data_IF_233943803805
#
_entry.id   IF_233943803805
#
_cell.length_a   1.000
_cell.length_b   1.000
_cell.length_c   1.000
_cell.angle_alpha   90.00
_cell.angle_beta   90.00
_cell.angle_gamma   90.00
#
_symmetry.space_group_name_H-M   'P 1'
#
loop_
_entity.id
_entity.type
_entity.pdbx_description
1 polymer ?
#
# COMPACT_ATOMS: atom_id res chain seq x y z
N UNK A 1 -1.31 -15.42 -5.18
CA UNK A 1 -2.79 -14.84 -4.66
C UNK A 1 -3.45 -13.55 -5.10
N UNK A 2 -4.42 -13.45 -5.14
CA UNK A 2 -4.93 -12.09 -5.17
C UNK A 2 -4.93 -10.99 -4.48
N UNK A 3 -5.12 -10.08 -4.40
CA UNK A 3 -5.30 -8.60 -3.66
C UNK A 3 -6.21 -9.07 -2.63
N UNK A 4 -7.43 -9.78 -3.29
CA UNK A 4 -8.42 -9.64 -1.91
C UNK A 4 -8.59 -11.27 -1.51
N UNK A 5 -7.57 -11.74 -1.75
CA UNK A 5 -7.19 -13.60 -1.09
C UNK A 5 -6.61 -12.95 0.56
N UNK A 6 -5.72 -12.20 -0.63
CA UNK A 6 -3.91 -11.41 0.84
C UNK A 6 -5.18 -10.34 2.00
N UNK A 7 -5.86 -9.90 1.50
CA UNK A 7 -7.33 -9.16 2.16
C UNK A 7 -7.74 -9.91 3.02
N UNK A 8 -8.58 -10.77 2.92
CA UNK A 8 -9.47 -11.77 3.38
C UNK A 8 -8.60 -12.46 4.50
N UNK A 9 -7.43 -12.92 4.14
CA UNK A 9 -6.52 -13.33 5.05
C UNK A 9 -5.86 -12.62 6.10
N UNK A 10 -5.26 -11.51 6.14
CA UNK A 10 -4.86 -10.37 7.09
C UNK A 10 -5.93 -9.77 7.87
N UNK A 11 -6.98 -9.78 7.12
CA UNK A 11 -8.52 -9.27 7.90
C UNK A 11 -8.90 -10.22 9.22
N UNK A 12 -8.46 -11.97 8.57
CA UNK A 12 -9.29 -12.65 9.98
C UNK A 12 -7.53 -13.15 11.12
N UNK A 13 -6.35 -12.16 10.82
CA UNK A 13 -5.22 -12.21 12.16
C UNK A 13 -5.08 -11.17 12.69
N UNK A 14 -5.70 -11.57 14.07
CA UNK A 14 -5.77 -10.32 14.88
C UNK A 14 -4.34 -9.90 15.24
N UNK A 15 -3.44 -9.98 15.10
CA UNK A 15 -2.26 -8.81 15.31
C UNK A 15 -2.04 -7.95 14.12
N UNK A 16 -2.86 -8.17 12.82
CA UNK A 16 -2.94 -7.37 11.73
C UNK A 16 -4.15 -6.30 11.14
N UNK A 17 -5.15 -6.81 11.63
CA UNK A 17 -6.14 -7.07 11.13
C UNK A 17 -6.65 -5.07 11.69
N UNK A 18 -5.98 -4.53 12.66
CA UNK A 18 -6.22 -3.25 12.98
C UNK A 18 -5.56 -2.21 12.07
N UNK A 19 -4.22 -2.97 11.52
CA UNK A 19 -3.66 -2.03 10.39
C UNK A 19 -4.44 -1.80 9.25
N UNK A 20 -5.55 -2.89 8.59
CA UNK A 20 -5.85 -2.26 7.35
C UNK A 20 -6.90 -1.34 7.25
N UNK A 21 -7.01 -0.81 6.61
CA UNK A 21 -7.85 0.18 5.83
C UNK A 21 -9.47 -0.58 5.11
N UNK A 22 -10.09 -0.16 5.44
CA UNK A 22 -11.51 -0.82 5.13
C UNK A 22 -11.38 -0.90 3.62
N UNK A 23 -11.79 -2.03 3.17
CA UNK A 23 -11.56 -2.80 2.08
C UNK A 23 -13.26 -3.46 1.40
N UNK A 24 -13.35 -3.18 0.72
CA UNK A 24 -14.92 -4.22 -0.14
C UNK A 24 -14.20 -4.84 -1.44
N UNK A 25 -14.74 -5.82 -1.84
CA UNK A 25 -14.48 -6.12 -3.48
C UNK A 25 -15.63 -5.42 -4.41
N UNK A 26 -15.01 -4.84 -5.42
CA UNK A 26 -16.56 -4.50 -6.33
C UNK A 26 -16.95 -5.25 -7.09
N UNK A 27 -18.25 -5.77 -6.49
CA UNK A 27 -19.10 -6.30 -7.11
C UNK A 27 -20.08 -5.43 -7.92
N UNK A 28 -20.49 -4.12 -7.67
CA UNK A 28 -21.40 -3.71 -8.53
C UNK A 28 -21.04 -2.11 -8.33
N UNK A 29 -21.63 -1.03 -9.68
CA UNK A 29 -21.07 0.86 -9.26
C UNK A 29 -21.80 0.99 -7.63
N UNK A 30 -22.85 0.14 -7.51
CA UNK A 30 -23.89 0.30 -6.09
C UNK A 30 -22.83 0.40 -4.83
N UNK A 31 -21.96 -0.50 -4.89
CA UNK A 31 -20.97 -0.80 -3.85
C UNK A 31 -19.95 0.53 -3.85
N UNK A 32 -19.73 0.68 -4.94
CA UNK A 32 -18.67 1.83 -5.00
C UNK A 32 -19.63 3.37 -4.59
N UNK A 33 -20.49 3.43 -5.02
CA UNK A 33 -21.18 4.52 -4.44
C UNK A 33 -21.67 4.51 -2.89
N UNK A 34 -21.88 3.90 -2.57
CA UNK A 34 -21.96 3.53 -0.85
C UNK A 34 -20.82 3.79 -0.35
N UNK A 35 -19.83 3.09 -0.71
CA UNK A 35 -18.72 2.66 -0.19
C UNK A 35 -18.19 4.29 0.16
N UNK A 36 -18.11 5.18 -1.25
CA UNK A 36 -17.59 6.66 -1.64
C UNK A 36 -18.56 7.21 -0.40
N UNK A 37 -19.81 6.92 -0.21
CA UNK A 37 -20.89 7.63 0.87
C UNK A 37 -20.36 7.64 2.20
N UNK A 38 -19.91 6.29 2.73
CA UNK A 38 -19.10 6.69 4.29
C UNK A 38 -17.44 6.82 3.72
N UNK A 39 -16.71 7.17 2.94
CA UNK A 39 -15.29 7.69 2.99
C UNK A 39 -15.10 8.23 1.21
N UNK A 40 -15.30 9.60 1.70
CA UNK A 40 -15.29 10.70 0.51
C UNK A 40 -13.99 10.40 -0.81
N UNK A 41 -13.27 9.83 -0.05
CA UNK A 41 -12.08 9.37 -0.65
C UNK A 41 -12.01 8.03 -1.09
N UNK A 42 -11.63 7.41 -2.37
CA UNK A 42 -11.24 5.95 -2.25
C UNK A 42 -10.12 5.74 -3.64
N UNK A 43 -9.29 4.52 -3.03
CA UNK A 43 -8.59 3.80 -4.08
C UNK A 43 -8.92 2.39 -4.50
N UNK A 44 -9.49 2.65 -5.60
CA UNK A 44 -9.82 1.52 -6.28
C UNK A 44 -8.49 0.76 -6.98
N UNK A 45 -7.97 -0.73 -7.00
CA UNK A 45 -7.25 -1.58 -7.20
C UNK A 45 -7.38 -2.68 -8.05
N UNK A 46 -6.87 -3.06 -9.12
CA UNK A 46 -6.79 -4.29 -9.79
C UNK A 46 -6.41 -5.43 -8.54
N UNK A 47 -7.65 -6.58 -8.69
CA UNK A 47 -7.35 -7.53 -8.32
C UNK A 47 -6.10 -8.18 -8.23
N UNK A 48 -5.62 -8.71 -9.73
CA UNK A 48 -4.58 -8.97 -10.02
C UNK A 48 -3.40 -8.01 -10.63
N UNK A 49 -2.31 -8.03 -10.60
CA UNK A 49 -0.83 -6.80 -10.76
C UNK A 49 -0.65 -6.66 -12.09
N UNK A 50 -1.23 -7.44 -13.41
CA UNK A 50 -1.81 -7.22 -14.33
C UNK A 50 -1.66 -5.47 -15.20
N UNK A 51 -0.73 -4.88 -15.40
CA UNK A 51 -0.53 -3.92 -15.91
C UNK A 51 -1.72 -2.74 -15.92
N UNK A 52 -2.84 -2.84 -15.08
CA UNK A 52 -3.40 -2.27 -14.81
C UNK A 52 -3.35 -0.77 -13.63
N UNK A 53 -3.96 0.12 -13.74
CA UNK A 53 -3.61 1.32 -12.78
C UNK A 53 -4.29 1.12 -11.92
N UNK A 54 -3.75 1.77 -10.74
CA UNK A 54 -4.81 2.07 -9.49
C UNK A 54 -5.35 3.61 -9.35
N UNK A 55 -6.72 3.56 -9.24
CA UNK A 55 -7.73 4.48 -9.83
C UNK A 55 -8.05 5.07 -8.08
N UNK A 56 -7.69 6.51 -8.30
CA UNK A 56 -8.35 7.34 -6.79
C UNK A 56 -9.97 7.97 -7.88
N UNK A 57 -10.39 7.50 -6.16
CA UNK A 57 -12.14 8.13 -6.51
C UNK A 57 -12.15 8.70 -5.84
N UNK A 58 -12.39 10.11 -5.82
CA UNK A 58 -13.44 11.28 -4.73
C UNK A 58 -14.39 11.89 -4.56
N UNK A 59 -14.96 12.21 -4.03
CA UNK A 59 -16.75 13.16 -4.23
C UNK A 59 -15.48 14.88 -3.65
N UNK A 60 -15.96 15.69 -5.29
CA UNK A 60 -15.29 17.22 -4.82
C UNK A 60 -16.14 18.06 -3.90
N UNK A 61 -17.85 16.96 -4.44
CA UNK A 61 -18.99 17.60 -3.80
C UNK A 61 -19.81 16.44 -3.59
N UNK A 62 -21.49 16.69 -3.43
CA UNK A 62 -22.37 15.83 -3.01
C UNK A 62 -22.69 14.90 -4.61
N UNK A 63 -22.38 16.42 -5.72
CA UNK A 63 -22.91 16.06 -7.52
C UNK A 63 -21.67 15.93 -8.12
N UNK A 64 -20.00 16.07 -7.44
CA UNK A 64 -19.08 16.20 -8.56
C UNK A 64 -18.34 15.09 -8.21
N UNK A 65 -18.02 14.06 -8.61
CA UNK A 65 -17.14 13.10 -8.97
C UNK A 65 -16.18 13.23 -9.99
N UNK A 66 -14.70 12.80 -9.06
CA UNK A 66 -13.51 13.10 -9.71
C UNK A 66 -12.73 11.50 -9.62
N UNK A 67 -12.11 11.06 -10.73
CA UNK A 67 -11.47 9.75 -11.12
C UNK A 67 -10.38 10.10 -11.44
N UNK A 68 -9.18 9.71 -10.62
CA UNK A 68 -7.19 9.78 -11.47
C UNK A 68 -6.92 8.85 -11.24
N UNK A 69 -6.17 8.24 -12.08
CA UNK A 69 -5.60 7.21 -12.38
C UNK A 69 -3.69 7.37 -12.15
N UNK A 70 -3.50 7.10 -11.20
CA UNK A 70 -2.48 7.05 -10.59
C UNK A 70 -1.16 7.29 -11.24
N UNK A 71 -1.49 5.96 -12.38
CA UNK A 71 0.20 5.87 -13.16
C UNK A 71 0.14 6.84 -14.39
N UNK A 72 -0.94 7.32 -14.73
CA UNK A 72 -0.86 7.96 -15.78
C UNK A 72 -1.29 9.64 -15.65
N UNK A 73 -1.35 9.88 -14.39
CA UNK A 73 -1.91 11.19 -13.90
C UNK A 73 -2.98 11.42 -14.63
N UNK A 74 -3.67 10.90 -15.53
CA UNK A 74 -4.86 11.47 -15.70
C UNK A 74 -6.05 11.29 -14.76
N UNK A 75 -6.71 13.37 -15.11
CA UNK A 75 -7.67 12.71 -14.01
C UNK A 75 -9.04 13.92 -14.83
N UNK A 76 -10.36 12.96 -14.38
CA UNK A 76 -11.46 13.32 -14.90
C UNK A 76 -12.71 13.72 -13.80
N UNK A 77 -13.27 14.53 -14.00
CA UNK A 77 -14.36 15.31 -13.17
C UNK A 77 -15.30 15.23 -14.24
N UNK A 78 -16.45 14.52 -13.06
CA UNK A 78 -17.96 14.32 -13.73
C UNK A 78 -18.80 15.00 -12.75
N UNK A 79 -19.55 15.79 -13.34
CA UNK A 79 -20.88 15.84 -12.58
C UNK A 79 -22.01 14.93 -12.58
N UNK A 80 -23.19 14.91 -11.83
CA UNK A 80 -24.07 13.82 -12.18
C UNK A 80 -25.31 14.31 -10.72
N UNK A 81 -26.78 14.40 -11.44
CA UNK A 81 -27.69 14.47 -10.73
C UNK A 81 -28.70 13.77 -10.06
N UNK A 82 -28.19 12.68 -10.51
CA UNK A 82 -28.78 11.29 -9.71
C UNK A 82 -27.89 9.79 -9.84
N UNK A 83 -28.38 8.87 -8.49
CA UNK A 83 -27.35 7.75 -8.37
C UNK A 83 -26.94 6.95 -9.86
N UNK A 84 -27.88 7.01 -10.66
CA UNK A 84 -28.16 6.10 -11.96
C UNK A 84 -26.74 6.70 -13.00
N UNK A 85 -27.08 8.32 -12.75
CA UNK A 85 -25.32 8.96 -13.62
C UNK A 85 -24.08 8.21 -12.93
N UNK A 86 -23.84 8.25 -11.95
CA UNK A 86 -23.05 8.08 -11.22
C UNK A 86 -22.65 6.45 -11.12
N UNK A 87 -23.94 5.54 -11.79
CA UNK A 87 -23.38 4.20 -11.80
C UNK A 87 -23.33 4.14 -13.28
N UNK A 88 -23.66 5.00 -14.08
CA UNK A 88 -23.31 4.79 -15.36
C UNK A 88 -21.70 5.27 -15.81
N UNK A 89 -21.43 6.41 -15.03
CA UNK A 89 -19.45 6.73 -14.94
C UNK A 89 -18.84 5.14 -14.44
N UNK A 90 -18.95 4.64 -12.88
CA UNK A 90 -18.33 3.83 -12.76
C UNK A 90 -18.50 2.42 -13.62
N UNK A 91 -19.31 2.39 -14.20
CA UNK A 91 -19.44 0.78 -15.55
C UNK A 91 -18.36 1.65 -16.35
N UNK A 92 -18.38 2.53 -16.68
CA UNK A 92 -17.05 3.03 -18.07
C UNK A 92 -15.44 2.32 -17.34
N UNK A 93 -15.54 2.44 -16.28
CA UNK A 93 -14.27 2.43 -15.52
C UNK A 93 -13.82 1.01 -15.09
N UNK A 94 -15.03 0.40 -14.65
CA UNK A 94 -14.90 -0.80 -13.76
C UNK A 94 -15.76 -1.59 -14.30
N UNK A 95 -14.93 -3.02 -13.95
CA UNK A 95 -15.78 -4.18 -14.15
C UNK A 95 -15.78 -5.31 -12.90
N UNK A 96 -17.26 -5.48 -12.75
CA UNK A 96 -17.65 -6.61 -11.60
C UNK A 96 -16.97 -7.61 -11.59
N UNK A 97 -16.55 -7.33 -10.27
CA UNK A 97 -15.45 -9.14 -9.69
C UNK A 97 -13.73 -8.72 -9.88
N UNK A 98 -13.60 -7.37 -11.17
CA UNK A 98 -12.18 -7.31 -10.85
C UNK A 98 -11.31 -6.00 -9.68
N UNK A 99 -11.72 -5.58 -9.25
CA UNK A 99 -11.52 -4.40 -8.40
C UNK A 99 -11.66 -4.84 -6.92
N UNK A 100 -10.97 -4.06 -6.26
CA UNK A 100 -10.82 -4.09 -4.74
C UNK A 100 -10.91 -2.37 -4.27
N UNK A 101 -12.36 -1.88 -3.59
CA UNK A 101 -12.62 -0.65 -3.39
C UNK A 101 -11.84 -0.47 -2.08
N UNK A 102 -11.23 0.66 -1.75
CA UNK A 102 -9.87 0.40 -0.65
C UNK A 102 -10.19 2.06 -0.14
N UNK A 103 -10.58 2.38 1.37
CA UNK A 103 -10.92 3.47 1.87
C UNK A 103 -9.38 4.00 1.36
N UNK A 104 -9.26 5.59 0.96
CA UNK A 104 -7.71 6.33 0.63
C UNK A 104 -7.67 7.00 1.62
N UNK A 105 -6.27 6.72 1.91
CA UNK A 105 -5.63 7.21 3.07
C UNK A 105 -4.95 8.73 3.40
N UNK A 106 -5.22 8.93 2.10
CA UNK A 106 -4.36 10.10 1.47
C UNK A 106 -5.72 11.28 1.51
N UNK A 107 -5.77 11.66 2.74
CA UNK A 107 -7.03 12.98 2.73
C UNK A 107 -5.84 14.06 2.73
N UNK A 108 -6.78 14.88 2.20
CA UNK A 108 -6.40 16.22 1.98
C UNK A 108 -6.07 16.89 2.97
N UNK A 109 -4.69 17.45 3.20
CA UNK A 109 -4.75 18.77 4.41
C UNK A 109 -4.11 17.77 5.24
N UNK A 110 -3.66 16.16 5.26
CA UNK A 110 -3.63 15.57 6.07
C UNK A 110 -1.55 14.88 5.67
N UNK A 111 -0.88 15.00 6.51
CA UNK A 111 0.36 14.33 5.98
C UNK A 111 0.78 13.08 5.78
N UNK A 112 0.86 12.03 5.44
CA UNK A 112 0.96 11.17 5.63
C UNK A 112 2.55 10.53 4.87
N UNK A 113 3.28 9.35 4.81
CA UNK A 113 4.50 9.03 4.27
C UNK A 113 4.25 7.47 4.35
N UNK A 114 4.44 7.63 3.02
CA UNK A 114 4.43 6.09 2.56
C UNK A 114 5.85 4.79 2.53
N UNK A 115 6.32 3.88 3.28
CA UNK A 115 7.22 3.40 3.72
C UNK A 115 7.39 1.87 3.38
N UNK A 116 7.96 1.78 2.40
CA UNK A 116 7.86 0.11 1.66
C UNK A 116 9.59 -0.29 2.54
N UNK A 117 8.73 -1.61 3.27
CA UNK A 117 9.63 -2.36 4.13
C UNK A 117 10.22 -3.96 3.45
N UNK A 118 11.25 -4.06 2.86
CA UNK A 118 11.81 -5.46 2.03
C UNK A 118 11.86 -6.26 3.39
N UNK A 119 10.92 -7.18 2.98
CA UNK A 119 11.29 -8.94 4.08
C UNK A 119 11.46 -9.83 3.03
N UNK A 120 12.55 -10.51 3.48
CA UNK A 120 13.21 -11.74 3.18
C UNK A 120 13.55 -13.14 4.62
N UNK A 121 13.14 -13.90 4.22
CA UNK A 121 13.44 -15.40 4.39
C UNK A 121 14.76 -15.62 4.74
N UNK A 122 15.50 -15.39 6.08
CA UNK A 122 16.99 -16.47 6.09
C UNK A 122 17.50 -17.55 6.14
N UNK A 123 18.28 -17.83 6.43
CA UNK A 123 18.70 -19.11 5.87
C UNK A 123 18.61 -20.49 6.92
N UNK A 124 17.46 -19.66 8.02
CA UNK A 124 17.06 -20.63 9.08
C UNK A 124 15.24 -20.70 8.35
N UNK A 125 14.88 -20.04 7.68
CA UNK A 125 13.86 -20.28 7.16
C UNK A 125 12.75 -19.11 7.96
N UNK A 126 13.73 -18.33 8.89
CA UNK A 126 13.46 -17.01 9.72
C UNK A 126 12.81 -15.91 8.97
N UNK A 127 11.61 -14.82 8.83
CA UNK A 127 11.46 -13.57 8.00
C UNK A 127 12.30 -12.50 9.15
N UNK A 128 12.75 -11.68 8.24
CA UNK A 128 13.56 -10.15 8.42
C UNK A 128 13.39 -9.70 7.82
N UNK A 129 12.82 -8.37 8.76
CA UNK A 129 12.94 -6.72 7.39
C UNK A 129 14.17 -6.78 7.10
N UNK A 130 14.55 -6.30 6.10
CA UNK A 130 15.75 -5.81 5.50
C UNK A 130 16.39 -4.47 5.49
N UNK A 131 14.96 -3.81 4.99
CA UNK A 131 15.26 -2.68 4.64
C UNK A 131 13.68 -1.42 5.13
N UNK A 132 13.87 -0.92 4.97
CA UNK A 132 12.59 0.56 4.85
C UNK A 132 12.88 1.64 4.07
N UNK A 133 12.40 1.75 3.07
CA UNK A 133 12.36 2.82 2.62
C UNK A 133 11.15 3.74 2.39
N UNK A 134 11.43 5.23 2.27
CA UNK A 134 10.25 6.06 2.36
C UNK A 134 9.89 6.54 1.23
N UNK A 135 8.79 7.08 0.97
CA UNK A 135 8.53 7.81 -0.65
C UNK A 135 8.36 8.93 -0.14
N UNK A 136 8.84 10.06 0.06
CA UNK A 136 8.79 11.69 -0.09
C UNK A 136 7.92 12.03 -0.58
N UNK A 137 6.69 12.75 -0.55
CA UNK A 137 6.03 13.59 -1.01
C UNK A 137 6.58 14.79 -0.50
N UNK A 138 7.47 15.42 -1.84
CA UNK A 138 7.48 17.07 -1.41
C UNK A 138 6.33 17.96 -1.73
N UNK A 139 5.42 17.79 -0.71
CA UNK A 139 4.37 18.54 -0.92
C UNK A 139 4.45 20.28 -0.77
N UNK A 140 4.70 20.52 -2.13
CA UNK A 140 4.48 22.54 -1.64
C UNK A 140 4.43 23.58 -2.71
N UNK A 141 4.99 22.43 -4.18
CA UNK A 141 4.75 23.12 -5.49
C UNK A 141 4.33 22.41 -6.96
N UNK A 142 4.97 21.16 -6.91
CA UNK A 142 4.75 20.14 -7.81
C UNK A 142 3.39 19.40 -7.58
N UNK A 143 1.79 19.66 -7.40
CA UNK A 143 1.04 18.76 -7.93
C UNK A 143 1.23 17.69 -9.46
N UNK A 144 1.89 16.78 -9.09
CA UNK A 144 1.79 15.73 -10.70
C UNK A 144 2.87 15.35 -10.80
N UNK A 145 4.27 15.27 -10.11
CA UNK A 145 5.26 14.45 -10.39
C UNK A 145 6.06 13.74 -9.24
N UNK A 146 5.33 12.73 -9.23
CA UNK A 146 6.01 11.33 -8.30
C UNK A 146 8.01 11.48 -8.73
N UNK A 147 8.40 12.41 -8.07
CA UNK A 147 10.13 12.13 -7.96
C UNK A 147 10.50 11.23 -6.62
N UNK A 148 10.19 9.76 -7.33
CA UNK A 148 10.69 8.76 -6.20
C UNK A 148 12.06 9.54 -5.43
N UNK A 149 11.38 10.12 -4.45
CA UNK A 149 13.15 10.63 -3.60
C UNK A 149 13.09 9.18 -2.44
N UNK A 150 13.20 7.93 -3.15
CA UNK A 150 13.58 7.00 -1.68
C UNK A 150 15.27 7.02 -1.12
N UNK A 151 14.67 8.04 -0.20
CA UNK A 151 15.76 7.76 0.74
C UNK A 151 15.81 6.87 1.98
N UNK A 152 16.21 5.74 2.56
CA UNK A 152 16.54 4.98 3.83
C UNK A 152 17.18 5.96 4.64
N UNK A 153 16.51 6.33 5.33
CA UNK A 153 16.89 7.11 6.52
C UNK A 153 16.24 6.73 7.89
N UNK A 154 16.63 6.07 9.17
CA UNK A 154 15.69 6.12 10.26
C UNK A 154 15.30 7.08 10.81
N UNK A 155 16.16 8.04 10.44
CA UNK A 155 15.83 9.31 10.84
C UNK A 155 14.76 10.39 10.59
N UNK A 156 14.51 10.19 9.44
CA UNK A 156 13.79 10.44 8.29
C UNK A 156 11.95 10.02 9.44
N UNK A 157 12.01 8.87 9.52
CA UNK A 157 10.76 8.16 9.87
C UNK A 157 10.25 9.09 11.50
N UNK A 158 11.89 9.63 12.36
CA UNK A 158 11.80 9.59 13.58
C UNK A 158 11.43 11.18 13.36
N UNK A 159 11.99 12.02 12.45
CA UNK A 159 11.49 13.62 11.96
C UNK A 159 10.31 13.37 11.57
N UNK A 160 9.62 12.87 11.11
CA UNK A 160 8.49 12.83 10.74
C UNK A 160 7.26 12.68 11.63
N UNK A 161 7.91 11.69 12.70
CA UNK A 161 7.01 11.17 14.04
C UNK A 161 7.41 12.59 15.22
N UNK A 162 8.08 13.23 15.12
CA UNK A 162 8.63 14.04 15.95
C UNK A 162 8.13 15.29 15.77
N UNK A 163 7.84 15.75 14.66
CA UNK A 163 7.36 17.32 14.02
C UNK A 163 5.94 16.87 14.36
N UNK A 164 5.11 15.64 14.86
CA UNK A 164 3.84 15.57 14.90
C UNK A 164 4.01 15.84 16.58
N UNK A 165 2.83 16.40 16.88
CA UNK A 165 2.91 16.66 18.44
C UNK A 165 2.19 15.27 19.40
N UNK A 166 2.38 14.42 18.56
CA UNK A 166 1.56 12.83 19.11
C UNK A 166 3.09 11.83 19.62
N UNK A 167 3.07 12.03 20.89
CA UNK A 167 4.19 11.05 21.70
C UNK A 167 3.57 9.81 21.04
N UNK A 168 3.95 9.36 19.58
CA UNK A 168 3.54 7.92 19.26
C UNK A 168 4.63 7.04 19.03
N UNK A 169 4.72 6.80 20.28
CA UNK A 169 5.77 5.57 20.37
C UNK A 169 6.23 4.75 19.49
N UNK A 170 5.86 4.91 18.33
CA UNK A 170 6.13 4.13 16.66
C UNK A 170 7.56 4.19 16.27
N UNK A 171 7.98 2.93 16.41
CA UNK A 171 9.37 2.73 16.31
C UNK A 171 9.83 2.03 15.38
N UNK A 172 10.98 2.63 14.85
CA UNK A 172 11.21 1.68 13.64
C UNK A 172 11.20 0.09 13.55
N UNK A 173 11.19 -0.43 14.86
CA UNK A 173 11.44 -1.62 15.36
C UNK A 173 9.99 -2.01 15.28
N UNK A 174 8.81 -1.65 15.53
CA UNK A 174 7.68 -1.81 15.49
C UNK A 174 6.72 -1.77 13.89
N UNK A 175 7.67 -1.11 13.14
CA UNK A 175 7.42 -1.19 11.65
C UNK A 175 8.08 -2.12 11.22
N UNK A 176 9.08 -2.78 11.76
CA UNK A 176 9.89 -4.04 11.17
C UNK A 176 8.82 -5.39 11.63
N UNK A 177 7.88 -5.21 12.71
CA UNK A 177 7.28 -6.25 13.44
C UNK A 177 6.05 -6.36 12.53
N UNK A 178 5.46 -5.11 12.36
CA UNK A 178 4.13 -5.48 11.51
C UNK A 178 3.95 -5.91 10.22
N UNK A 179 5.51 -5.52 9.28
CA UNK A 179 5.85 -6.28 8.29
C UNK A 179 6.20 -7.64 8.19
N UNK A 180 6.61 -8.20 9.20
CA UNK A 180 7.07 -9.58 9.46
C UNK A 180 5.49 -10.17 9.87
N UNK A 181 4.88 -9.54 11.06
CA UNK A 181 3.46 -9.88 11.09
C UNK A 181 2.43 -10.21 9.89
N UNK A 182 2.59 -9.08 8.91
CA UNK A 182 1.80 -9.09 7.94
C UNK A 182 2.16 -10.48 6.72
N UNK A 183 3.72 -10.67 6.57
CA UNK A 183 4.07 -11.92 5.63
C UNK A 183 3.78 -13.14 6.33
N UNK A 184 3.81 -13.35 7.49
CA UNK A 184 3.69 -14.29 8.25
C UNK A 184 2.55 -14.70 8.02
N UNK A 185 1.71 -14.23 8.31
CA UNK A 185 0.38 -14.02 8.15
C UNK A 185 -0.54 -14.62 6.84
N UNK A 186 -0.04 -14.14 5.91
CA UNK A 186 0.02 -14.88 4.28
C UNK A 186 0.65 -16.24 4.02
N UNK A 187 1.88 -16.59 4.96
CA UNK A 187 2.57 -17.21 4.64
C UNK A 187 1.89 -18.78 4.24
N UNK A 188 1.07 -18.89 5.37
CA UNK A 188 -0.03 -20.51 5.02
C UNK A 188 -0.90 -20.59 3.95
N UNK A 189 -0.88 -19.70 3.33
CA UNK A 189 -1.98 -19.60 2.14
C UNK A 189 -1.71 -20.42 0.73
N UNK A 190 -0.84 -21.79 0.67
CA UNK A 190 -0.30 -22.54 -0.27
C UNK A 190 0.17 -21.58 -1.47
N UNK A 191 0.98 -20.87 -1.08
CA UNK A 191 1.80 -20.09 -1.74
C UNK A 191 3.54 -19.94 -0.89
N UNK A 192 4.73 -20.85 -1.81
CA UNK A 192 6.05 -20.66 -1.43
C UNK A 192 6.31 -19.42 -1.41
N UNK A 193 6.87 -18.56 -0.77
CA UNK A 193 7.91 -16.93 -1.35
C UNK A 193 8.88 -17.22 -0.10
N UNK A 194 10.05 -15.97 -0.60
CA UNK A 194 11.25 -16.12 0.70
C UNK A 194 11.34 -14.72 0.74
N UNK A 195 10.74 -13.99 0.03
CA UNK A 195 10.62 -12.34 -0.29
C UNK A 195 9.23 -11.97 -0.50
N UNK A 196 9.18 -10.15 0.35
CA UNK A 196 8.01 -9.69 0.11
C UNK A 196 8.21 -7.87 0.25
N UNK A 197 7.41 -7.22 -0.41
CA UNK A 197 7.74 -6.15 -0.16
C UNK A 197 6.34 -5.89 1.06
N UNK A 198 6.32 -4.84 2.25
CA UNK A 198 4.76 -4.53 2.63
C UNK A 198 5.29 -3.28 2.52
N UNK A 199 3.68 -2.42 2.12
CA UNK A 199 3.85 -0.93 1.93
C UNK A 199 3.17 -0.47 3.13
N UNK A 200 3.12 0.43 3.92
CA UNK A 200 2.53 1.05 4.90
C UNK A 200 2.55 2.42 4.75
N UNK A 201 1.39 3.01 5.09
CA UNK A 201 1.53 4.53 5.10
C UNK A 201 1.12 4.80 6.74
N UNK A 202 2.12 5.80 7.04
CA UNK A 202 1.85 6.42 9.13
C UNK A 202 1.68 7.86 8.28
N UNK A 203 0.09 8.33 9.22
CA UNK A 203 -0.44 9.51 9.34
C UNK A 203 0.40 10.27 10.38
N UNK A 204 -0.10 11.92 9.90
CA UNK A 204 0.41 12.52 10.84
C UNK A 204 0.03 12.42 12.47
N UNK A 205 -1.35 11.95 12.56
CA UNK A 205 -1.84 11.54 14.18
C UNK A 205 -0.86 10.22 14.42
N UNK A 206 -0.68 9.44 13.85
CA UNK A 206 0.27 7.85 14.35
C UNK A 206 -0.52 6.89 13.52
N UNK A 207 -1.57 7.26 13.10
CA UNK A 207 -2.20 6.21 12.32
C UNK A 207 -1.30 5.58 11.40
N UNK A 208 -1.55 4.14 11.53
CA UNK A 208 -0.59 2.93 10.80
C UNK A 208 -1.62 2.05 9.63
N UNK A 209 -1.49 2.17 8.91
CA UNK A 209 -2.09 1.44 7.88
C UNK A 209 -1.28 0.23 6.65
N UNK A 210 -1.19 -0.58 6.82
CA UNK A 210 -0.71 -1.40 5.54
C UNK A 210 -1.94 -1.50 4.21
N UNK A 211 -1.07 -1.29 3.34
CA UNK A 211 -1.82 -1.06 2.15
C UNK A 211 -1.59 -1.66 1.30
N UNK A 212 -0.41 -2.74 1.03
CA UNK A 212 -0.10 -3.38 0.41
C UNK A 212 0.68 -4.68 0.52
N UNK A 213 0.67 -5.36 0.26
CA UNK A 213 2.10 -7.12 -0.11
C UNK A 213 2.35 -7.15 -1.42
N UNK A 214 3.14 -6.98 -1.76
CA UNK A 214 3.95 -7.02 -2.60
C UNK A 214 4.82 -8.53 -2.40
N UNK A 215 4.53 -9.89 -3.06
CA UNK A 215 5.23 -11.43 -3.05
C UNK A 215 5.68 -11.43 -4.34
N UNK A 216 5.19 -11.11 -5.25
CA UNK A 216 6.24 -11.72 -6.05
C UNK A 216 7.42 -11.11 -7.44
N UNK A 217 6.97 -9.43 -6.76
CA UNK A 217 8.02 -8.69 -7.35
C UNK A 217 8.22 -7.75 -6.18
N UNK A 218 8.95 -8.02 -5.27
CA UNK A 218 9.01 -6.87 -4.20
C UNK A 218 10.12 -5.66 -4.73
N UNK A 219 10.55 -5.41 -5.71
CA UNK A 219 11.57 -4.77 -6.09
C UNK A 219 12.66 -3.77 -5.03
N UNK A 220 13.54 -5.21 -5.00
CA UNK A 220 14.99 -5.26 -4.34
C UNK A 220 15.62 -4.03 -4.38
N UNK A 221 15.79 -3.48 -5.93
CA UNK A 221 16.50 -2.29 -6.49
C UNK A 221 16.06 -0.99 -6.17
N UNK A 222 14.96 -0.79 -5.17
CA UNK A 222 14.43 0.31 -4.43
C UNK A 222 16.08 0.66 -3.45
N UNK A 223 16.14 -0.58 -2.91
CA UNK A 223 17.91 -0.12 -2.40
C UNK A 223 18.74 0.73 -3.25
N UNK A 224 18.91 0.01 -4.69
CA UNK A 224 20.27 0.71 -5.21
C UNK A 224 19.57 2.45 -6.04
N UNK A 225 17.98 2.53 -6.03
CA UNK A 225 17.57 3.96 -6.52
C UNK A 225 17.87 4.10 -5.42
N UNK A 226 18.13 4.17 -3.87
CA UNK A 226 18.05 4.91 -2.42
C UNK A 226 20.06 5.31 -2.16
N UNK A 227 20.37 4.02 -3.10
CA UNK A 227 22.03 4.34 -3.08
C UNK A 227 22.00 4.22 -1.62
N UNK A 228 22.17 2.75 -1.82
CA UNK A 228 22.44 1.63 -0.44
C UNK A 228 22.74 0.28 -1.53
N UNK A 229 23.50 0.23 -2.32
CA UNK A 229 24.00 -0.99 -2.64
C UNK A 229 24.47 -2.62 -2.07
N UNK A 230 24.99 -1.97 -0.92
CA UNK A 230 25.31 -2.70 -0.22
C UNK A 230 24.41 -3.59 0.56
N UNK A 231 23.30 -2.99 1.01
CA UNK A 231 21.90 -3.14 1.29
C UNK A 231 21.49 -4.18 0.39
N UNK A 232 21.24 -3.85 -1.19
CA UNK A 232 20.66 -4.63 -1.99
C UNK A 232 21.34 -5.87 -2.17
N UNK A 233 22.35 -6.14 -2.15
CA UNK A 233 23.76 -6.93 -2.20
C UNK A 233 23.32 -8.06 -0.41
N UNK A 234 23.14 -7.38 0.70
CA UNK A 234 22.77 -8.30 1.69
C UNK A 234 21.49 -8.61 1.37
N UNK A 235 20.46 -7.79 0.68
CA UNK A 235 18.75 -8.65 0.55
C UNK A 235 19.00 -9.85 -0.60
N UNK A 236 20.03 -9.72 -1.50
CA UNK A 236 20.30 -10.86 -2.19
C UNK A 236 20.86 -12.08 -1.81
N UNK A 237 22.07 -12.09 -1.29
CA UNK A 237 22.43 -12.59 0.08
C UNK A 237 22.04 -13.86 0.74
N UNK A 238 20.98 -13.05 0.77
CA UNK A 238 19.94 -13.69 2.10
C UNK A 238 19.29 -14.51 1.50
N UNK A 239 18.44 -14.22 0.30
CA UNK A 239 17.47 -14.96 -0.91
C UNK A 239 18.67 -15.91 -0.91
N UNK A 240 19.39 -16.25 -1.48
CA UNK A 240 19.89 -16.71 -1.73
C UNK A 240 20.70 -18.55 -1.25
N UNK A 241 20.85 -17.65 0.08
CA UNK A 241 20.99 -18.46 1.24
C UNK A 241 19.74 -19.42 2.06
N UNK A 242 18.89 -18.61 1.64
CA UNK A 242 17.30 -19.80 1.86
C UNK A 242 17.44 -20.77 1.49
N UNK A 243 17.51 -20.29 -0.20
CA UNK A 243 17.32 -21.35 -1.40
C UNK A 243 18.37 -22.09 -1.63
N UNK A 244 19.46 -21.88 -1.39
CA UNK A 244 20.43 -23.03 -1.01
C UNK A 244 20.01 -23.97 0.42
N UNK A 245 19.23 -23.70 0.88
CA UNK A 245 19.09 -24.38 1.98
C UNK A 245 17.66 -25.47 1.75
N UNK A 246 16.79 -25.02 1.18
CA UNK A 246 15.66 -26.04 0.11
C UNK A 246 16.43 -27.13 -0.61
N UNK A 247 17.25 -26.51 -1.33
CA UNK A 247 18.12 -27.64 -1.89
C UNK A 247 19.11 -28.64 -1.79
N UNK A 248 19.22 -28.37 -0.13
CA UNK A 248 20.28 -29.36 0.93
C UNK A 248 21.43 -28.74 0.66
#
# INVERSE_FOLDING_TARGET
LTRWSIHKKLASSIGVKCYLPDTILYGSPQDLYYFLKKFPNLTVKPLNNANRSVIRVYLKNSNSLVISNLRTMETKSYKFNSRDQAYCIFKQYFKDGEYLIQESIDVTGYRTMSIRIITVKDQTGQWKAMGLFTRGDQSGENEGKLMPLVKFQKEMVSDFLQQSDLHASLTYEELHHIAIDCVQAIEGMNVHFANAAVDITVGELGDIWMTEIDHCNPSHDIALVAGYPDLYYEILKTNMLYAKKLTG
#
